data_IF_723198173808
#
_entry.id   IF_723198173808
#
_cell.length_a   1.000
_cell.length_b   1.000
_cell.length_c   1.000
_cell.angle_alpha   90.00
_cell.angle_beta   90.00
_cell.angle_gamma   90.00
#
_symmetry.space_group_name_H-M   'P 1'
#
loop_
_entity.id
_entity.type
_entity.pdbx_description
1 polymer ?
#
# COMPACT_ATOMS: atom_id res chain seq x y z
N UNK A 1 -39.55 -18.12 15.63
CA UNK A 1 -39.58 -17.06 14.87
C UNK A 1 -37.81 -16.29 15.22
N UNK A 2 -37.36 -16.60 14.13
CA UNK A 2 -35.67 -16.40 13.97
C UNK A 2 -35.79 -14.80 13.61
N UNK A 3 -35.95 -13.93 14.75
CA UNK A 3 -36.27 -12.71 14.60
C UNK A 3 -34.36 -12.02 14.45
N UNK A 4 -33.39 -12.73 13.83
CA UNK A 4 -31.83 -12.31 13.54
C UNK A 4 -32.24 -11.76 12.11
N UNK A 5 -32.79 -12.17 11.56
CA UNK A 5 -33.47 -12.51 9.53
C UNK A 5 -34.60 -11.36 8.85
N UNK A 6 -35.11 -10.73 10.33
CA UNK A 6 -35.56 -9.46 10.00
C UNK A 6 -34.82 -7.90 10.20
N UNK A 7 -33.43 -8.21 10.42
CA UNK A 7 -32.63 -7.07 10.72
C UNK A 7 -31.85 -7.00 9.30
N UNK A 8 -31.19 -6.08 8.75
CA UNK A 8 -30.33 -5.50 7.78
C UNK A 8 -29.38 -5.15 8.72
N UNK A 9 -28.36 -6.18 9.08
CA UNK A 9 -27.15 -5.88 9.33
C UNK A 9 -25.96 -6.46 8.44
N UNK A 10 -24.67 -5.15 9.12
CA UNK A 10 -23.32 -4.75 7.75
C UNK A 10 -23.28 -6.58 7.72
N UNK A 11 -23.20 -6.85 6.27
CA UNK A 11 -22.15 -7.64 5.74
C UNK A 11 -21.32 -7.32 4.99
N UNK A 12 -19.70 -7.88 5.03
CA UNK A 12 -18.65 -7.80 4.48
C UNK A 12 -17.66 -8.54 4.26
N UNK A 13 -16.97 -8.67 3.08
CA UNK A 13 -16.07 -10.00 2.74
C UNK A 13 -15.14 -9.14 3.33
N UNK A 14 -14.49 -8.30 3.77
CA UNK A 14 -13.36 -7.58 4.73
C UNK A 14 -12.93 -7.82 5.83
N UNK A 15 -11.99 -8.64 5.60
CA UNK A 15 -11.86 -9.87 7.15
C UNK A 15 -11.39 -8.58 8.23
N UNK A 16 -11.54 -8.84 9.39
CA UNK A 16 -11.62 -8.17 10.26
C UNK A 16 -9.84 -8.17 11.21
N UNK A 17 -9.12 -8.86 10.49
CA UNK A 17 -7.88 -9.20 11.12
C UNK A 17 -7.06 -9.03 9.77
N UNK A 18 -5.88 -8.09 10.08
CA UNK A 18 -5.19 -7.33 8.76
C UNK A 18 -4.12 -8.45 8.01
N UNK A 19 -3.87 -9.40 8.94
CA UNK A 19 -2.97 -10.54 8.09
C UNK A 19 -1.57 -10.10 7.28
N UNK A 20 -1.33 -8.59 7.34
CA UNK A 20 -0.55 -7.82 6.94
C UNK A 20 0.65 -8.99 5.96
N UNK A 21 1.57 -9.49 6.98
CA UNK A 21 2.70 -10.21 6.38
C UNK A 21 2.51 -11.02 5.21
N UNK A 22 1.08 -11.30 5.26
CA UNK A 22 0.53 -12.34 3.71
C UNK A 22 -0.06 -11.52 2.66
N UNK A 23 -0.94 -10.35 3.18
CA UNK A 23 -1.47 -9.62 2.14
C UNK A 23 -0.84 -8.06 1.62
N UNK A 24 0.10 -7.70 1.86
CA UNK A 24 1.06 -7.02 1.44
C UNK A 24 1.79 -7.29 0.83
N UNK A 25 2.40 -8.39 0.79
CA UNK A 25 3.23 -8.64 -1.14
C UNK A 25 2.36 -9.14 -2.06
N UNK A 26 1.17 -9.22 -1.69
CA UNK A 26 0.03 -9.44 -3.01
C UNK A 26 -0.40 -7.89 -3.67
N UNK A 27 -0.35 -6.52 -2.22
CA UNK A 27 -0.78 -5.50 -3.33
C UNK A 27 0.38 -5.28 -3.88
N UNK A 28 1.68 -5.35 -2.86
CA UNK A 28 2.71 -4.98 -3.99
C UNK A 28 3.15 -5.62 -5.31
N UNK A 29 2.74 -6.85 -5.56
CA UNK A 29 2.35 -7.32 -6.94
C UNK A 29 1.46 -6.71 -7.75
N UNK A 30 0.35 -6.86 -7.40
CA UNK A 30 -0.73 -5.97 -8.19
C UNK A 30 -0.36 -4.55 -8.16
N UNK A 31 0.12 -3.41 -8.07
CA UNK A 31 0.54 -2.36 -7.99
C UNK A 31 1.95 -2.35 -9.04
N UNK A 32 2.43 -3.38 -9.20
CA UNK A 32 3.70 -3.46 -10.27
C UNK A 32 3.45 -3.86 -11.29
N UNK A 33 2.49 -5.10 -11.24
CA UNK A 33 1.99 -6.02 -12.59
C UNK A 33 0.63 -4.32 -13.29
N UNK A 34 0.59 -3.86 -12.80
CA UNK A 34 -0.43 -2.30 -13.18
C UNK A 34 0.40 -1.31 -13.48
N UNK A 35 1.64 -1.63 -13.17
CA UNK A 35 2.40 0.04 -13.34
C UNK A 35 1.71 1.22 -12.25
N UNK A 36 1.06 1.62 -11.29
CA UNK A 36 0.49 2.11 -10.74
C UNK A 36 1.67 3.64 -10.33
N UNK A 37 2.88 3.17 -10.21
CA UNK A 37 3.29 4.58 -10.37
C UNK A 37 3.21 5.41 -10.89
N UNK A 38 3.79 4.89 -12.38
CA UNK A 38 3.97 5.26 -13.93
C UNK A 38 2.15 6.10 -14.10
N UNK A 39 1.12 5.48 -14.22
CA UNK A 39 -0.35 5.54 -13.98
C UNK A 39 -0.46 7.09 -13.16
N UNK A 40 0.37 6.71 -12.33
CA UNK A 40 0.04 8.13 -11.02
C UNK A 40 0.57 9.42 -11.53
N UNK A 41 2.03 9.13 -12.25
CA UNK A 41 2.56 10.32 -12.51
C UNK A 41 2.06 10.87 -13.93
N UNK A 42 1.51 9.63 -15.03
CA UNK A 42 0.37 10.70 -15.89
C UNK A 42 -0.68 11.93 -15.42
N UNK A 43 -1.27 11.03 -14.82
CA UNK A 43 -2.71 11.28 -13.87
C UNK A 43 -2.22 12.94 -13.36
N UNK A 44 -0.66 13.30 -13.21
CA UNK A 44 -0.86 14.48 -12.54
C UNK A 44 0.56 15.08 -13.60
N UNK A 45 0.48 15.11 -14.59
CA UNK A 45 1.41 15.43 -15.56
C UNK A 45 1.46 17.12 -16.29
N UNK A 46 0.31 17.59 -15.39
CA UNK A 46 0.16 19.38 -15.77
C UNK A 46 -0.20 19.42 -14.28
N UNK A 47 0.07 19.34 -13.68
CA UNK A 47 -0.03 19.64 -11.94
C UNK A 47 2.29 20.02 -11.94
N UNK A 48 1.66 21.27 -10.75
CA UNK A 48 3.00 21.70 -10.09
C UNK A 48 3.94 20.74 -9.70
N UNK A 49 4.94 20.30 -9.99
CA UNK A 49 6.18 19.51 -9.72
C UNK A 49 6.87 19.53 -8.33
N UNK A 50 6.31 18.57 -7.57
CA UNK A 50 7.39 18.13 -6.15
C UNK A 50 8.29 17.17 -6.34
N UNK A 51 9.64 17.48 -6.51
CA UNK A 51 10.42 16.98 -6.32
C UNK A 51 11.28 16.55 -5.02
N UNK A 52 11.26 14.93 -4.47
CA UNK A 52 11.84 14.87 -3.33
C UNK A 52 13.28 14.11 -3.81
N UNK A 53 14.17 14.79 -3.53
CA UNK A 53 15.76 14.14 -3.35
C UNK A 53 16.14 13.04 -2.42
N UNK A 54 16.13 11.90 -2.67
CA UNK A 54 16.48 10.84 -2.30
C UNK A 54 17.84 10.70 -2.17
N UNK A 55 18.31 10.49 -0.74
CA UNK A 55 20.16 10.42 -0.60
C UNK A 55 20.51 8.70 -0.96
N UNK A 56 21.34 8.50 -1.46
CA UNK A 56 21.93 7.51 -2.29
C UNK A 56 22.48 6.42 -0.85
N UNK A 57 21.69 5.44 -0.56
CA UNK A 57 22.11 5.08 0.02
C UNK A 57 23.58 4.17 0.13
N UNK A 58 24.42 3.63 0.68
CA UNK A 58 25.62 3.01 0.63
C UNK A 58 24.86 1.32 0.07
N UNK A 59 25.73 0.48 -0.46
CA UNK A 59 25.24 -0.80 -1.37
C UNK A 59 25.98 -1.40 -0.01
N UNK A 60 26.58 -1.21 0.56
CA UNK A 60 26.91 -2.33 1.60
C UNK A 60 26.48 -2.39 3.09
N UNK A 61 26.36 -3.85 3.04
CA UNK A 61 25.58 -4.38 4.46
C UNK A 61 24.07 -4.52 4.73
N UNK A 62 23.53 -5.23 6.08
CA UNK A 62 21.80 -4.87 6.17
C UNK A 62 21.50 -3.43 6.12
N UNK A 63 20.54 -3.48 5.72
CA UNK A 63 19.09 -2.33 6.23
C UNK A 63 18.98 -2.63 7.77
N UNK A 64 18.87 -1.55 8.31
CA UNK A 64 18.70 -1.61 9.67
C UNK A 64 17.47 0.11 9.99
N UNK A 65 16.70 -0.36 11.22
CA UNK A 65 15.69 0.43 11.36
C UNK A 65 15.52 1.94 11.16
N UNK A 66 16.90 2.64 11.05
CA UNK A 66 17.46 3.88 10.83
C UNK A 66 17.03 3.93 9.09
N UNK A 67 17.43 3.14 8.13
CA UNK A 67 16.58 2.92 6.71
C UNK A 67 15.38 3.02 6.58
N UNK A 68 14.84 2.43 7.18
CA UNK A 68 13.36 2.23 7.71
C UNK A 68 12.50 3.39 7.80
N UNK A 69 13.09 3.89 9.02
CA UNK A 69 12.34 5.23 8.87
C UNK A 69 12.92 6.83 8.33
N UNK A 70 13.94 6.25 7.27
CA UNK A 70 13.83 7.17 6.59
C UNK A 70 12.98 7.38 5.35
N UNK A 71 12.65 6.34 4.90
CA UNK A 71 11.84 5.65 3.79
C UNK A 71 10.49 5.18 3.94
N UNK A 72 9.97 5.40 5.30
CA UNK A 72 8.77 5.34 5.64
C UNK A 72 7.89 6.57 5.30
#
# INVERSE_FOLDING_TARGET
MDYGKTLHLPETEFPMRGNLPKREPEILKFWEDNKIYQKRLELRKDAKPFILHDGPPYANGKLHIGHALNKT
#
